data_IF_078887223671
#
_entry.id   IF_078887223671
#
_cell.length_a   1.000
_cell.length_b   1.000
_cell.length_c   1.000
_cell.angle_alpha   90.00
_cell.angle_beta   90.00
_cell.angle_gamma   90.00
#
_symmetry.space_group_name_H-M   'P 1'
#
loop_
_entity.id
_entity.type
_entity.pdbx_description
1 polymer ?
#
# COMPACT_ATOMS: atom_id res chain seq x y z
N UNK A 1 16.61 20.02 -54.17
CA UNK A 1 17.01 20.62 -52.93
C UNK A 1 16.21 20.15 -51.61
N UNK A 2 16.37 19.07 -51.74
CA UNK A 2 15.34 18.38 -50.13
C UNK A 2 15.36 19.03 -48.97
N UNK A 3 14.40 19.56 -48.54
CA UNK A 3 14.56 19.76 -46.90
C UNK A 3 14.93 18.47 -46.16
N UNK A 4 15.74 18.90 -45.20
CA UNK A 4 15.71 17.85 -44.25
C UNK A 4 14.76 18.17 -42.97
N UNK A 5 14.21 16.98 -42.50
CA UNK A 5 12.37 16.65 -41.86
C UNK A 5 13.45 16.73 -40.55
N UNK A 6 12.44 17.90 -39.86
CA UNK A 6 13.11 18.05 -38.45
C UNK A 6 13.11 17.63 -37.36
N UNK A 7 13.75 17.28 -36.79
CA UNK A 7 14.62 16.37 -35.87
C UNK A 7 13.08 15.79 -34.61
N UNK A 8 13.17 14.56 -34.55
CA UNK A 8 12.45 14.24 -33.03
C UNK A 8 12.96 14.66 -32.03
N UNK A 9 12.39 15.61 -31.08
CA UNK A 9 13.24 15.99 -29.94
C UNK A 9 13.39 14.54 -29.25
N UNK A 10 14.65 14.03 -28.90
CA UNK A 10 14.56 13.06 -27.69
C UNK A 10 14.15 13.55 -26.66
N UNK A 11 12.92 12.66 -26.22
CA UNK A 11 13.18 12.94 -25.00
C UNK A 11 13.41 12.08 -24.05
N UNK A 12 14.59 11.58 -24.13
CA UNK A 12 15.44 10.43 -23.47
C UNK A 12 15.83 10.94 -21.64
N UNK A 13 14.94 12.15 -21.37
CA UNK A 13 15.18 11.91 -19.42
C UNK A 13 14.18 10.16 -19.09
N UNK A 14 15.40 9.98 -18.46
CA UNK A 14 14.80 8.60 -17.76
C UNK A 14 13.01 9.06 -16.94
N UNK A 15 12.29 8.33 -17.13
CA UNK A 15 10.51 8.61 -16.76
C UNK A 15 11.01 8.66 -14.99
N UNK A 16 10.62 10.12 -14.65
CA UNK A 16 10.15 10.24 -13.08
C UNK A 16 9.47 9.25 -12.48
N UNK A 17 9.34 8.91 -11.07
CA UNK A 17 9.18 8.45 -10.33
C UNK A 17 7.78 9.02 -9.91
N UNK A 18 6.58 8.74 -9.44
CA UNK A 18 5.39 9.51 -8.61
C UNK A 18 4.70 8.72 -8.24
N UNK A 19 5.60 9.05 -6.65
CA UNK A 19 4.87 8.02 -5.47
C UNK A 19 3.32 8.01 -4.91
N UNK A 20 2.91 6.77 -4.89
CA UNK A 20 1.31 6.91 -4.07
C UNK A 20 1.48 7.38 -2.81
N UNK A 21 1.10 8.06 -2.55
CA UNK A 21 0.74 8.76 -0.63
C UNK A 21 0.63 7.34 0.08
N UNK A 22 1.38 7.32 1.29
CA UNK A 22 1.37 6.62 1.94
C UNK A 22 -0.01 6.68 3.11
N UNK A 23 -0.15 5.90 3.37
CA UNK A 23 -1.69 5.29 4.08
C UNK A 23 -1.53 4.82 5.53
N UNK A 24 -1.49 6.16 6.49
CA UNK A 24 -1.26 5.86 7.87
C UNK A 24 -2.76 4.82 8.74
N UNK A 25 -2.17 4.23 9.51
CA UNK A 25 -3.32 3.41 10.73
C UNK A 25 -4.16 5.01 11.01
N UNK A 26 -5.26 4.14 11.73
CA UNK A 26 -6.22 5.15 11.77
C UNK A 26 -6.07 5.87 13.12
N UNK A 27 -5.15 5.14 14.37
CA UNK A 27 -4.87 6.03 15.26
C UNK A 27 -3.81 7.16 14.90
N UNK A 28 -2.81 6.68 13.91
CA UNK A 28 -1.86 7.56 13.40
C UNK A 28 -1.93 8.81 12.52
N UNK A 29 -3.18 8.59 11.67
CA UNK A 29 -4.21 9.48 11.88
C UNK A 29 -4.86 10.33 12.23
N UNK A 30 -5.34 10.34 13.20
CA UNK A 30 -6.38 10.76 14.16
C UNK A 30 -5.30 11.84 15.32
N UNK A 31 -4.05 10.77 15.87
CA UNK A 31 -3.08 11.55 16.28
C UNK A 31 -1.93 12.77 15.62
N UNK A 32 -2.03 12.55 14.08
CA UNK A 32 -1.12 13.39 13.31
C UNK A 32 -2.42 14.63 12.95
N UNK A 33 -3.58 14.66 12.25
CA UNK A 33 -3.82 15.45 12.33
C UNK A 33 -5.53 16.24 12.96
N UNK A 34 -5.96 15.78 14.05
CA UNK A 34 -7.23 16.37 14.84
C UNK A 34 -6.55 17.30 15.83
N UNK A 35 -4.98 17.55 16.31
CA UNK A 35 -4.50 18.60 16.99
C UNK A 35 -4.42 19.64 15.82
N UNK A 36 -3.82 19.39 14.43
CA UNK A 36 -3.52 20.65 13.63
C UNK A 36 -5.36 21.11 13.09
N UNK A 37 -6.17 20.38 13.04
CA UNK A 37 -7.30 20.70 12.96
C UNK A 37 -8.52 21.18 14.09
N UNK A 38 -8.11 20.90 15.53
CA UNK A 38 -8.66 21.89 16.37
C UNK A 38 -7.98 23.03 16.47
N UNK A 39 -6.42 23.42 16.38
CA UNK A 39 -5.97 24.24 16.33
C UNK A 39 -6.31 25.33 15.29
N UNK A 40 -6.47 24.92 14.06
CA UNK A 40 -7.42 25.86 12.98
C UNK A 40 -8.71 26.36 13.30
N UNK A 41 -9.45 25.40 14.18
CA UNK A 41 -11.05 25.78 14.50
C UNK A 41 -11.20 26.63 15.16
N UNK A 42 -10.06 26.37 16.14
CA UNK A 42 -10.35 27.89 17.53
C UNK A 42 -9.55 29.03 16.77
N UNK A 43 -8.60 29.22 15.73
CA UNK A 43 -7.83 30.42 15.06
C UNK A 43 -9.12 30.44 14.17
N UNK A 44 -10.50 30.06 13.83
CA UNK A 44 -10.97 30.77 12.67
C UNK A 44 -10.05 30.80 11.70
N UNK A 45 -9.42 29.52 11.32
CA UNK A 45 -8.48 29.37 10.34
C UNK A 45 -9.06 28.11 9.62
N UNK A 46 -9.05 28.12 8.21
CA UNK A 46 -9.40 27.35 7.05
C UNK A 46 -9.04 25.73 7.73
N UNK A 47 -9.97 25.12 8.09
CA UNK A 47 -9.80 23.94 8.30
C UNK A 47 -8.88 23.01 7.19
N UNK A 48 -7.77 22.03 7.57
CA UNK A 48 -7.28 21.33 6.75
C UNK A 48 -8.10 20.43 5.35
N UNK A 49 -8.78 19.82 6.66
CA UNK A 49 -10.35 19.28 6.22
C UNK A 49 -11.29 18.72 6.91
N UNK A 50 -12.79 18.41 6.34
CA UNK A 50 -13.79 18.60 6.98
C UNK A 50 -13.78 18.13 8.41
N UNK A 51 -14.38 19.03 9.64
CA UNK A 51 -14.08 18.65 10.88
C UNK A 51 -15.43 17.08 11.26
N UNK A 52 -16.35 17.04 10.30
CA UNK A 52 -17.10 16.18 10.35
C UNK A 52 -16.79 15.41 8.41
N UNK A 53 -16.28 14.58 8.68
CA UNK A 53 -16.01 13.88 7.58
C UNK A 53 -16.40 12.44 7.28
N UNK A 54 -17.00 12.44 6.00
CA UNK A 54 -17.22 10.59 5.34
C UNK A 54 -16.38 9.77 4.90
N UNK A 55 -16.43 8.09 5.30
CA UNK A 55 -15.22 7.62 4.70
C UNK A 55 -15.82 6.24 4.19
N UNK A 56 -15.39 6.38 3.32
CA UNK A 56 -15.49 5.17 2.54
C UNK A 56 -14.46 3.97 2.47
N UNK A 57 -15.24 2.54 3.34
CA UNK A 57 -13.65 1.64 3.69
C UNK A 57 -14.17 0.62 2.04
N UNK A 58 -13.12 0.22 1.58
CA UNK A 58 -12.23 -1.29 0.61
C UNK A 58 -11.38 -2.02 1.57
N UNK A 59 -11.74 -3.04 0.49
CA UNK A 59 -10.94 -3.90 0.88
C UNK A 59 -9.49 -3.41 1.04
N UNK A 60 -8.26 -3.79 2.01
CA UNK A 60 -6.92 -3.82 1.85
C UNK A 60 -6.42 -5.25 1.63
N UNK A 61 -5.84 -5.33 0.21
CA UNK A 61 -5.34 -6.76 -0.32
C UNK A 61 -4.36 -6.36 0.14
N UNK A 62 -3.15 -7.48 0.25
CA UNK A 62 -2.16 -7.59 1.09
C UNK A 62 -1.07 -8.38 -0.51
N UNK A 63 -0.74 -7.45 -0.90
CA UNK A 63 0.08 -7.66 -2.01
C UNK A 63 0.96 -6.34 -2.34
N UNK A 64 1.45 -6.36 -3.88
CA UNK A 64 2.76 -5.53 -4.12
C UNK A 64 2.15 -4.12 -5.03
N UNK A 65 2.16 -3.15 -4.18
CA UNK A 65 1.86 -1.95 -4.80
C UNK A 65 2.29 -1.70 -6.22
N UNK A 66 1.35 -1.13 -6.95
CA UNK A 66 1.68 -1.05 -8.27
C UNK A 66 1.03 0.04 -8.69
N UNK A 67 1.52 1.34 -9.66
CA UNK A 67 0.89 2.62 -10.27
C UNK A 67 1.59 1.98 -11.83
N UNK A 68 0.12 2.68 -12.88
CA UNK A 68 0.57 2.65 -14.21
C UNK A 68 0.00 4.34 -14.42
N UNK A 69 1.54 4.56 -15.21
CA UNK A 69 1.20 5.89 -15.54
C UNK A 69 1.26 6.11 -16.92
N UNK A 70 0.53 7.32 -17.02
CA UNK A 70 0.11 7.34 -18.64
C UNK A 70 0.35 8.95 -18.48
N UNK A 71 0.65 9.70 -19.59
CA UNK A 71 1.59 10.84 -19.43
C UNK A 71 1.90 11.71 -20.78
N UNK A 72 1.27 13.07 -20.79
CA UNK A 72 0.99 13.81 -22.31
C UNK A 72 0.09 13.11 -23.54
N UNK A 73 -0.47 12.77 -23.00
CA UNK A 73 -2.17 12.07 -23.61
C UNK A 73 -1.44 10.39 -24.72
N UNK A 74 -0.56 10.20 -23.88
CA UNK A 74 0.04 8.97 -24.51
C UNK A 74 -0.57 8.18 -23.84
N UNK A 75 -1.89 7.23 -24.50
CA UNK A 75 -2.14 6.21 -23.77
C UNK A 75 -1.89 4.80 -24.11
N UNK A 76 -0.49 4.68 -24.33
CA UNK A 76 -0.13 3.25 -25.37
C UNK A 76 1.13 3.04 -24.71
N UNK A 77 2.19 4.11 -23.99
CA UNK A 77 3.01 4.26 -23.70
C UNK A 77 3.26 4.49 -22.14
N UNK A 78 2.53 3.36 -21.00
CA UNK A 78 2.66 3.53 -19.65
C UNK A 78 3.70 3.19 -18.99
N UNK A 79 4.14 4.18 -17.85
CA UNK A 79 5.74 3.52 -17.09
C UNK A 79 4.86 3.09 -16.09
N UNK A 80 4.90 1.47 -15.54
CA UNK A 80 5.40 1.02 -14.59
C UNK A 80 6.00 1.49 -13.01
N UNK A 81 5.29 1.44 -12.23
CA UNK A 81 6.01 1.89 -10.87
C UNK A 81 5.70 0.88 -9.52
N UNK A 82 6.31 0.85 -8.77
CA UNK A 82 6.35 0.06 -7.39
C UNK A 82 6.28 1.18 -6.53
N UNK A 83 5.90 0.97 -5.25
CA UNK A 83 6.12 1.61 -4.09
C UNK A 83 7.62 2.65 -4.47
N UNK A 84 8.62 2.08 -4.31
CA UNK A 84 9.67 2.96 -4.29
C UNK A 84 10.70 3.04 -5.37
N UNK A 85 9.82 2.41 -6.61
CA UNK A 85 10.81 2.91 -7.36
C UNK A 85 9.97 3.14 -9.10
N UNK A 86 10.70 3.13 -10.55
CA UNK A 86 10.06 3.04 -12.09
C UNK A 86 10.27 1.60 -12.18
N UNK A 87 9.74 0.97 -12.65
CA UNK A 87 9.74 -0.67 -13.06
C UNK A 87 9.54 -0.07 -14.14
N UNK A 88 10.55 -1.47 -15.30
CA UNK A 88 10.82 -1.45 -16.09
C UNK A 88 10.49 -2.68 -16.89
N UNK A 89 10.93 -3.22 -18.20
CA UNK A 89 10.64 -4.59 -18.58
C UNK A 89 11.34 -5.51 -18.36
N UNK A 90 13.04 -4.88 -18.38
CA UNK A 90 14.03 -6.11 -17.41
C UNK A 90 13.47 -6.61 -16.62
N UNK A 91 13.08 -5.73 -15.33
CA UNK A 91 12.82 -6.36 -13.98
C UNK A 91 12.08 -7.70 -14.12
N UNK A 92 12.92 -8.42 -13.23
CA UNK A 92 12.15 -9.94 -13.24
C UNK A 92 10.76 -9.49 -11.81
N UNK A 93 9.82 -8.75 -11.63
CA UNK A 93 9.08 -8.42 -10.75
C UNK A 93 7.71 -8.98 -10.89
N UNK A 94 6.69 -8.86 -9.90
CA UNK A 94 5.77 -9.27 -10.58
C UNK A 94 4.31 -8.69 -11.22
N UNK A 95 5.31 -7.41 -11.11
CA UNK A 95 4.22 -6.04 -11.87
C UNK A 95 4.78 -6.14 -13.33
N UNK A 96 5.50 -6.57 -13.85
CA UNK A 96 6.04 -6.56 -15.12
C UNK A 96 5.51 -7.62 -16.16
N UNK A 97 5.85 -8.88 -15.34
CA UNK A 97 4.87 -9.90 -15.20
C UNK A 97 4.10 -10.59 -15.40
N UNK A 98 2.93 -9.50 -14.50
CA UNK A 98 1.26 -9.66 -14.95
C UNK A 98 1.04 -8.23 -15.93
N UNK A 99 1.73 -7.41 -15.97
CA UNK A 99 0.79 -6.42 -16.67
C UNK A 99 1.53 -5.44 -18.43
N UNK A 100 2.93 -6.24 -17.96
CA UNK A 100 3.54 -6.17 -19.67
C UNK A 100 2.44 -6.81 -20.87
N UNK A 101 2.35 -6.11 -22.26
CA UNK A 101 1.98 -6.77 -23.06
C UNK A 101 -0.01 -6.39 -22.90
N UNK A 102 -0.22 -6.36 -21.70
CA UNK A 102 -1.89 -5.74 -22.10
C UNK A 102 -1.99 -4.53 -22.55
N UNK A 103 -3.75 -4.67 -23.03
CA UNK A 103 -3.83 -3.36 -23.88
C UNK A 103 -4.68 -2.42 -22.84
N UNK A 104 -3.82 -2.06 -21.98
CA UNK A 104 -3.91 -0.99 -20.81
C UNK A 104 -4.47 0.10 -21.10
N UNK A 105 -4.56 0.78 -22.40
CA UNK A 105 -5.22 1.78 -23.16
C UNK A 105 -6.39 1.81 -23.07
N UNK A 106 -6.94 0.77 -23.08
CA UNK A 106 -8.36 0.64 -22.90
C UNK A 106 -8.79 0.98 -21.33
N UNK A 107 -8.00 1.26 -20.60
CA UNK A 107 -8.54 1.76 -19.21
C UNK A 107 -8.23 3.21 -18.97
N UNK A 108 -7.09 3.57 -19.74
CA UNK A 108 -7.52 4.86 -19.95
C UNK A 108 -9.04 5.89 -20.94
N UNK A 109 -8.87 5.00 -22.04
CA UNK A 109 -10.60 4.89 -22.10
C UNK A 109 -11.00 5.14 -21.39
N UNK A 110 -11.77 4.08 -20.74
CA UNK A 110 -12.64 3.97 -19.70
C UNK A 110 -12.60 5.43 -18.40
N UNK A 111 -11.68 5.60 -17.70
CA UNK A 111 -11.24 6.89 -17.15
C UNK A 111 -11.83 8.05 -17.52
N UNK A 112 -11.11 8.53 -19.17
CA UNK A 112 -11.74 9.49 -19.87
C UNK A 112 -12.54 10.08 -19.86
N UNK A 113 -13.65 8.45 -20.78
CA UNK A 113 -14.84 9.02 -20.76
C UNK A 113 -15.89 9.26 -19.58
N UNK A 114 -15.28 8.44 -18.34
CA UNK A 114 -16.11 8.92 -17.16
C UNK A 114 -15.74 10.31 -16.85
N UNK A 115 -14.34 10.92 -16.55
CA UNK A 115 -14.23 12.18 -16.13
C UNK A 115 -14.72 13.05 -17.31
N UNK A 116 -14.04 12.58 -18.67
CA UNK A 116 -14.84 14.27 -19.01
C UNK A 116 -16.25 14.51 -19.42
N UNK A 117 -17.08 13.80 -19.20
CA UNK A 117 -18.33 13.44 -18.93
C UNK A 117 -18.59 14.32 -17.68
N UNK A 118 -17.90 13.63 -16.47
CA UNK A 118 -18.14 14.37 -15.64
C UNK A 118 -17.86 16.36 -15.39
N UNK A 119 -16.39 16.64 -16.30
CA UNK A 119 -16.57 17.57 -16.56
C UNK A 119 -17.00 18.56 -17.57
N UNK A 120 -17.78 17.92 -18.30
CA UNK A 120 -18.78 18.83 -19.68
C UNK A 120 -17.69 18.65 -20.51
N UNK A 121 -16.87 17.66 -20.84
CA UNK A 121 -15.56 18.12 -21.63
C UNK A 121 -15.83 17.31 -23.08
N UNK A 122 -15.41 17.32 -24.11
CA UNK A 122 -15.19 16.30 -25.01
C UNK A 122 -14.35 15.04 -24.35
N UNK A 123 -14.69 13.88 -25.02
CA UNK A 123 -14.19 12.60 -24.79
C UNK A 123 -12.71 12.27 -25.32
N UNK A 124 -12.10 13.27 -26.43
CA UNK A 124 -11.36 13.71 -26.93
C UNK A 124 -10.48 14.63 -26.35
N UNK A 125 -10.67 15.47 -25.03
CA UNK A 125 -10.04 16.31 -24.07
C UNK A 125 -8.73 15.36 -23.97
N UNK A 126 -7.16 16.50 -23.91
CA UNK A 126 -6.32 15.80 -23.66
C UNK A 126 -5.87 15.99 -22.26
N UNK A 127 -5.31 14.69 -21.50
CA UNK A 127 -4.41 15.18 -20.26
C UNK A 127 -3.20 15.08 -20.02
N UNK A 128 -2.37 16.01 -18.84
CA UNK A 128 -1.03 15.27 -19.20
C UNK A 128 -0.72 14.29 -17.97
N UNK A 129 -1.49 14.25 -16.97
CA UNK A 129 -1.29 12.60 -16.38
C UNK A 129 -2.66 11.76 -15.72
N UNK A 130 -2.62 10.79 -16.23
CA UNK A 130 -3.34 9.29 -15.63
C UNK A 130 -2.33 9.11 -14.56
N UNK A 131 -2.44 8.29 -13.17
CA UNK A 131 -2.29 7.25 -12.55
C UNK A 131 -3.15 6.44 -11.76
N UNK A 132 -3.37 5.30 -12.51
CA UNK A 132 -3.94 4.28 -11.75
C UNK A 132 -3.48 3.37 -11.08
N UNK A 133 -3.55 3.39 -9.45
CA UNK A 133 -3.10 2.99 -8.80
C UNK A 133 -3.94 1.62 -8.27
N UNK A 134 -2.92 0.64 -8.03
CA UNK A 134 -3.69 -0.45 -7.40
C UNK A 134 -2.50 -1.53 -6.61
N UNK A 135 -3.22 -3.10 -6.41
CA UNK A 135 -2.28 -3.69 -5.49
C UNK A 135 -1.85 -5.15 -6.80
N UNK A 136 -0.87 -5.40 -7.32
CA UNK A 136 -0.23 -6.46 -7.64
C UNK A 136 -0.57 -8.18 -6.49
N UNK A 137 -1.39 -9.00 -6.36
CA UNK A 137 -1.35 -9.91 -5.78
C UNK A 137 -2.04 -11.23 -6.10
N UNK A 138 -1.91 -12.40 -5.38
CA UNK A 138 -2.30 -13.50 -5.97
C UNK A 138 -1.04 -14.11 -5.61
N UNK A 139 -0.86 -15.27 -6.26
CA UNK A 139 -0.21 -17.14 -5.83
C UNK A 139 1.36 -16.69 -5.88
N UNK A 140 2.22 -16.77 -5.03
CA UNK A 140 3.32 -16.36 -5.03
C UNK A 140 3.67 -15.14 -4.96
N UNK A 141 2.90 -13.75 -4.25
CA UNK A 141 3.53 -13.09 -3.53
C UNK A 141 3.50 -13.18 -2.09
N UNK A 142 2.63 -13.51 -1.75
CA UNK A 142 1.97 -13.15 0.32
C UNK A 142 2.09 -14.61 0.77
N UNK A 143 2.45 -15.39 1.38
CA UNK A 143 2.35 -16.56 2.07
C UNK A 143 1.40 -15.66 3.41
N UNK A 144 0.04 -16.99 3.64
CA UNK A 144 -0.16 -16.72 4.48
C UNK A 144 -2.03 -15.70 4.50
N UNK A 145 -2.05 -15.66 3.00
CA UNK A 145 -3.28 -14.24 2.99
C UNK A 145 -4.05 -15.82 2.02
N UNK A 146 -5.29 -15.23 1.83
CA UNK A 146 -6.43 -16.06 1.25
C UNK A 146 -6.35 -15.68 -0.52
N UNK A 147 -5.80 -14.70 -1.00
CA UNK A 147 -5.82 -14.21 -1.82
C UNK A 147 -4.60 -14.83 -2.82
N UNK A 148 -3.15 -15.64 -1.55
CA UNK A 148 -2.43 -16.14 -2.68
C UNK A 148 -2.90 -18.03 -3.74
N UNK A 149 -4.47 -18.06 -3.25
CA UNK A 149 -4.49 -19.13 -3.75
C UNK A 149 -5.41 -18.95 -5.38
N UNK A 150 -5.19 -17.48 -5.33
CA UNK A 150 -5.30 -17.24 -6.60
C UNK A 150 -4.47 -16.95 -7.57
N UNK A 151 -4.62 -17.14 -9.32
CA UNK A 151 -3.96 -16.21 -9.75
C UNK A 151 -3.57 -15.10 -9.56
N UNK A 152 -1.98 -14.96 -9.91
CA UNK A 152 -1.39 -12.85 -10.31
C UNK A 152 -2.27 -12.12 -10.42
N UNK A 153 -3.10 -11.01 -10.11
CA UNK A 153 -3.81 -10.09 -10.62
C UNK A 153 -3.79 -8.92 -10.09
N UNK A 154 -3.92 -7.74 -10.79
CA UNK A 154 -4.05 -6.43 -10.50
C UNK A 154 -5.21 -6.13 -10.00
N UNK A 155 -5.55 -5.03 -8.62
CA UNK A 155 -6.47 -4.76 -8.28
C UNK A 155 -6.59 -3.18 -8.24
N UNK A 156 -7.43 -2.01 -8.87
CA UNK A 156 -7.40 -0.98 -8.75
C UNK A 156 -7.76 -0.44 -7.69
N UNK A 157 -7.45 0.32 -6.65
CA UNK A 157 -7.82 1.42 -5.53
C UNK A 157 -8.25 2.44 -5.59
N UNK A 158 -7.63 3.36 -6.55
CA UNK A 158 -7.54 4.89 -6.53
C UNK A 158 -6.89 5.21 -7.85
N UNK A 159 -7.55 6.37 -8.78
CA UNK A 159 -7.34 6.70 -9.61
C UNK A 159 -7.02 8.51 -9.81
N UNK A 160 -5.84 9.03 -10.07
CA UNK A 160 -5.73 10.42 -10.60
C UNK A 160 -5.81 10.66 -11.77
N UNK A 161 -6.34 12.10 -12.15
CA UNK A 161 -6.27 12.76 -13.57
C UNK A 161 -5.98 14.18 -13.07
N UNK A 162 -4.60 14.48 -13.43
CA UNK A 162 -4.19 15.88 -14.01
C UNK A 162 -3.64 16.24 -12.30
N UNK A 163 -3.36 15.31 -11.62
CA UNK A 163 -3.08 15.64 -10.13
C UNK A 163 -4.43 15.61 -8.94
N UNK A 164 -5.50 15.70 -9.91
CA UNK A 164 -6.83 15.46 -8.94
C UNK A 164 -7.34 14.06 -8.87
N UNK A 165 -7.29 13.12 -7.28
CA UNK A 165 -7.72 11.96 -6.94
C UNK A 165 -9.38 11.82 -7.25
N UNK A 166 -9.71 10.88 -8.17
CA UNK A 166 -11.36 10.89 -8.18
C UNK A 166 -12.35 10.27 -7.39
N UNK A 167 -13.50 10.11 -7.37
CA UNK A 167 -14.18 9.72 -6.51
C UNK A 167 -14.01 7.71 -6.96
N UNK A 168 -13.57 7.00 -6.95
CA UNK A 168 -13.57 5.82 -7.28
C UNK A 168 -15.39 5.14 -7.28
N UNK A 169 -15.91 5.72 -6.61
CA UNK A 169 -17.40 5.18 -6.52
C UNK A 169 -17.84 5.48 -8.33
N UNK A 170 -17.48 6.19 -8.98
CA UNK A 170 -17.82 6.91 -10.32
C UNK A 170 -16.91 5.99 -10.99
N UNK A 171 -16.16 5.24 -10.76
CA UNK A 171 -15.22 4.63 -11.48
C UNK A 171 -15.01 2.96 -11.08
N UNK A 172 -15.90 2.28 -10.97
CA UNK A 172 -16.04 0.95 -10.49
C UNK A 172 -16.31 0.45 -11.77
N UNK A 173 -16.22 0.74 -12.91
CA UNK A 173 -16.66 0.18 -14.13
C UNK A 173 -15.28 -0.23 -15.23
N UNK A 174 -14.29 0.83 -14.57
CA UNK A 174 -12.68 0.73 -14.82
C UNK A 174 -12.49 -0.44 -14.75
N UNK A 175 -12.02 -1.66 -15.13
CA UNK A 175 -11.82 -2.65 -15.24
C UNK A 175 -11.47 -3.61 -16.09
N UNK A 176 -10.71 -4.59 -16.43
CA UNK A 176 -10.48 -5.65 -17.42
C UNK A 176 -10.20 -6.64 -17.14
N UNK A 177 -11.24 -7.52 -16.76
CA UNK A 177 -11.58 -8.53 -15.94
C UNK A 177 -10.44 -10.09 -16.74
N UNK A 178 -10.90 -10.16 -17.83
CA UNK A 178 -10.58 -10.75 -19.16
C UNK A 178 -8.67 -10.88 -18.91
N UNK A 179 -8.57 -9.68 -18.71
CA UNK A 179 -6.71 -9.59 -18.51
C UNK A 179 -6.57 -9.65 -16.30
N UNK A 180 -7.36 -9.96 -15.84
CA UNK A 180 -7.59 -10.05 -14.56
C UNK A 180 -7.07 -9.04 -13.98
N UNK A 181 -7.39 -7.61 -14.29
CA UNK A 181 -7.31 -6.45 -13.51
C UNK A 181 -8.32 -6.06 -13.09
N UNK A 182 -8.88 -5.92 -11.81
CA UNK A 182 -10.20 -5.69 -11.51
C UNK A 182 -10.57 -4.48 -10.67
N UNK A 183 -11.74 -3.98 -9.94
CA UNK A 183 -11.80 -2.49 -9.22
C UNK A 183 -12.30 -3.11 -8.00
N UNK A 184 -11.66 -2.56 -6.92
CA UNK A 184 -12.11 -3.31 -5.69
C UNK A 184 -13.40 -2.43 -5.53
N UNK A 185 -14.38 -1.59 -5.69
CA UNK A 185 -15.06 -1.19 -6.22
C UNK A 185 -16.35 -2.05 -6.24
N UNK A 186 -15.99 -3.59 -6.51
CA UNK A 186 -16.61 -4.56 -7.18
C UNK A 186 -16.77 -5.43 -5.75
N UNK A 187 -16.12 -5.34 -4.81
CA UNK A 187 -16.43 -5.79 -3.25
C UNK A 187 -17.19 -5.04 -2.38
N UNK A 188 -17.46 -5.37 -1.33
CA UNK A 188 -18.29 -5.28 -0.58
C UNK A 188 -17.64 -3.57 0.13
N UNK A 189 -18.20 -3.02 0.19
CA UNK A 189 -17.92 -0.97 0.84
C UNK A 189 -18.32 -1.21 2.19
N UNK A 190 -17.61 -0.41 3.23
CA UNK A 190 -18.38 0.26 4.30
C UNK A 190 -18.39 1.76 3.99
N UNK A 191 -19.42 2.50 5.39
CA UNK A 191 -19.34 3.76 5.24
C UNK A 191 -18.92 4.53 7.06
N UNK A 192 -18.71 4.91 7.26
CA UNK A 192 -18.67 5.46 8.48
C UNK A 192 -18.67 7.47 8.32
N UNK A 193 -18.77 7.72 9.16
CA UNK A 193 -18.77 9.41 9.25
C UNK A 193 -18.37 9.74 10.63
N UNK A 194 -17.19 10.45 10.63
CA UNK A 194 -16.47 10.86 11.73
C UNK A 194 -16.34 12.44 12.18
N UNK A 195 -16.65 12.83 13.69
CA UNK A 195 -16.98 13.89 14.12
C UNK A 195 -15.19 13.96 15.01
N UNK A 196 -13.96 14.48 14.16
CA UNK A 196 -12.95 14.30 14.88
C UNK A 196 -12.62 15.83 15.82
N UNK A 197 -14.26 16.30 16.46
CA UNK A 197 -14.19 17.37 17.34
C UNK A 197 -14.62 16.58 18.34
N UNK A 198 -14.66 15.59 18.23
CA UNK A 198 -15.04 14.31 19.28
C UNK A 198 -14.64 13.17 20.03
N UNK A 199 -14.64 12.35 20.65
CA UNK A 199 -13.49 11.56 21.10
C UNK A 199 -14.15 10.59 20.07
N UNK A 200 -13.19 9.72 19.68
CA UNK A 200 -13.29 8.54 17.99
C UNK A 200 -12.49 7.34 19.12
N UNK A 201 -12.54 6.90 20.31
CA UNK A 201 -12.79 5.74 20.88
C UNK A 201 -13.94 4.71 20.35
N UNK A 202 -14.82 4.96 20.40
CA UNK A 202 -16.72 4.24 19.80
C UNK A 202 -16.05 3.93 18.52
N UNK A 203 -15.66 5.27 17.48
CA UNK A 203 -15.60 5.04 16.14
C UNK A 203 -14.40 3.90 15.57
N UNK A 204 -13.36 4.00 16.31
CA UNK A 204 -12.29 3.32 16.88
C UNK A 204 -12.44 1.59 16.85
N UNK A 205 -13.14 1.46 17.67
CA UNK A 205 -13.69 -0.14 18.06
C UNK A 205 -14.65 -0.52 17.34
N UNK A 206 -15.00 -0.25 16.54
CA UNK A 206 -16.37 -0.04 15.47
C UNK A 206 -15.48 -0.43 13.95
N UNK A 207 -14.08 0.25 13.38
CA UNK A 207 -13.58 0.04 12.48
C UNK A 207 -12.93 -1.04 12.09
N UNK A 208 -12.09 -1.50 13.55
CA UNK A 208 -11.47 -2.75 13.79
C UNK A 208 -12.58 -3.96 14.05
N UNK A 209 -13.23 -3.89 14.42
CA UNK A 209 -14.54 -5.07 14.35
C UNK A 209 -15.29 -5.12 13.19
N UNK A 210 -15.19 -4.12 12.66
CA UNK A 210 -15.32 -4.22 11.20
C UNK A 210 -14.14 -4.95 10.36
N UNK A 211 -13.20 -4.57 10.55
CA UNK A 211 -12.04 -4.88 10.28
C UNK A 211 -11.40 -6.64 10.60
N UNK A 212 -11.66 -6.88 11.74
CA UNK A 212 -11.64 -8.31 12.04
C UNK A 212 -12.59 -9.35 11.17
N UNK A 213 -13.72 -8.82 11.11
CA UNK A 213 -14.70 -9.74 10.25
C UNK A 213 -13.78 -9.93 8.40
N UNK A 214 -13.09 -8.65 7.77
CA UNK A 214 -12.14 -9.32 6.51
C UNK A 214 -11.50 -9.91 6.68
N UNK A 215 -10.31 -9.91 8.27
CA UNK A 215 -9.31 -11.04 8.34
C UNK A 215 -9.99 -12.18 8.59
N UNK A 216 -11.34 -12.97 9.43
CA UNK A 216 -11.76 -14.02 9.47
C UNK A 216 -11.95 -14.75 7.84
N UNK A 217 -12.77 -14.08 7.17
CA UNK A 217 -12.42 -14.43 5.58
C UNK A 217 -12.77 -13.37 4.86
N UNK A 218 -11.66 -13.39 3.87
CA UNK A 218 -11.00 -12.17 2.70
C UNK A 218 -12.39 -11.99 1.78
N UNK A 219 -13.11 -11.24 1.74
CA UNK A 219 -14.25 -11.07 0.59
C UNK A 219 -13.96 -11.16 -0.70
N UNK A 220 -12.35 -10.64 -1.23
CA UNK A 220 -12.02 -11.00 -2.64
C UNK A 220 -12.09 -12.42 -2.79
N UNK A 221 -11.28 -12.77 -1.77
CA UNK A 221 -11.16 -14.52 -2.13
C UNK A 221 -12.37 -14.99 -2.36
N UNK A 222 -13.37 -14.93 -1.61
CA UNK A 222 -14.37 -15.33 -1.01
C UNK A 222 -14.99 -15.20 -2.61
N UNK A 223 -14.96 -14.70 -3.63
CA UNK A 223 -15.66 -14.45 -4.70
C UNK A 223 -15.35 -15.46 -6.01
N UNK A 224 -14.48 -16.04 -5.67
CA UNK A 224 -13.74 -16.83 -6.74
C UNK A 224 -13.91 -18.54 -5.92
N UNK A 225 -14.03 -19.28 -6.97
CA UNK A 225 -13.94 -20.73 -6.46
C UNK A 225 -12.38 -21.62 -6.78
N UNK A 226 -12.28 -22.50 -6.19
CA UNK A 226 -10.78 -23.49 -6.00
C UNK A 226 -11.46 -24.16 -7.65
N UNK A 227 -9.87 -25.29 -7.18
CA UNK A 227 -10.45 -26.17 -8.33
C UNK A 227 -11.08 -27.08 -8.15
N UNK A 228 -12.01 -27.57 -6.61
CA UNK A 228 -12.82 -28.19 -6.70
C UNK A 228 -14.68 -27.41 -6.46
N UNK A 229 -14.41 -26.61 -7.38
CA UNK A 229 -15.82 -25.79 -7.33
C UNK A 229 -16.28 -25.06 -5.90
N UNK A 230 -15.14 -25.06 -5.02
CA UNK A 230 -16.10 -24.07 -3.16
C UNK A 230 -14.88 -23.29 -3.54
N UNK A 231 -15.74 -22.35 -2.69
CA UNK A 231 -15.17 -20.86 -2.69
C UNK A 231 -14.20 -20.90 -1.63
N UNK A 232 -13.23 -19.75 -1.78
CA UNK A 232 -12.08 -19.98 -1.52
C UNK A 232 -11.56 -18.74 -0.80
N UNK A 233 -12.52 -19.85 1.00
CA UNK A 233 -12.24 -19.06 2.03
C UNK A 233 -10.56 -18.88 2.82
N UNK A 234 -10.29 -18.08 3.56
CA UNK A 234 -9.22 -17.23 4.35
C UNK A 234 -8.97 -16.46 4.93
N UNK A 235 -7.95 -16.16 4.77
CA UNK A 235 -7.96 -14.38 5.96
C UNK A 235 -7.75 -13.73 5.04
N UNK A 236 -7.88 -11.82 5.37
CA UNK A 236 -7.94 -11.04 4.85
C UNK A 236 -6.58 -10.21 5.51
N UNK A 237 -6.65 -9.30 4.93
CA UNK A 237 -5.45 -8.47 5.21
C UNK A 237 -6.22 -7.21 6.82
N UNK A 238 -7.85 -6.36 5.55
CA UNK A 238 -7.70 -4.96 6.17
C UNK A 238 -8.50 -4.50 5.66
N UNK A 239 -8.64 -2.90 5.90
CA UNK A 239 -9.79 -2.02 4.90
C UNK A 239 -8.72 -0.81 4.99
N UNK A 240 -9.30 0.29 3.91
CA UNK A 240 -8.74 1.27 3.53
C UNK A 240 -9.69 1.89 3.52
N UNK A 241 -10.13 3.32 4.44
CA UNK A 241 -10.68 3.94 4.39
C UNK A 241 -10.12 5.37 3.65
N UNK A 242 -11.40 5.98 3.13
CA UNK A 242 -10.91 6.98 1.96
C UNK A 242 -12.05 8.04 1.97
N UNK A 243 -11.59 9.16 2.12
CA UNK A 243 -12.77 10.23 2.35
C UNK A 243 -13.82 10.48 0.92
N UNK A 244 -14.70 10.65 1.36
CA UNK A 244 -15.65 10.82 0.27
C UNK A 244 -16.61 11.77 0.23
N UNK A 245 -17.22 12.91 -0.25
CA UNK A 245 -18.04 13.94 -0.18
C UNK A 245 -19.16 13.38 1.08
N UNK A 246 -20.17 14.16 0.95
CA UNK A 246 -21.66 13.80 1.65
C UNK A 246 -23.20 13.54 0.40
N UNK A 247 -23.67 13.12 0.59
CA UNK A 247 -24.92 13.09 -0.13
C UNK A 247 -24.95 14.69 -0.67
N UNK A 248 -25.08 14.71 -2.29
CA UNK A 248 -25.33 16.24 -2.84
C UNK A 248 -24.36 16.90 -2.86
N UNK A 249 -23.16 16.89 -1.83
CA UNK A 249 -21.90 17.66 -2.26
C UNK A 249 -21.39 17.29 -3.26
N UNK A 250 -20.36 18.08 -4.02
CA UNK A 250 -19.04 17.80 -5.04
C UNK A 250 -18.41 17.44 -3.97
N UNK A 251 -17.58 16.19 -5.20
CA UNK A 251 -16.21 16.39 -4.44
C UNK A 251 -15.46 17.83 -4.34
N UNK A 252 -14.76 17.61 -3.40
CA UNK A 252 -14.04 19.04 -3.25
C UNK A 252 -13.09 19.46 -4.31
N UNK A 253 -12.85 20.88 -4.61
CA UNK A 253 -12.73 21.34 -6.01
C UNK A 253 -11.33 21.43 -6.22
N UNK A 254 -10.08 21.24 -5.21
CA UNK A 254 -8.87 20.64 -5.67
C UNK A 254 -7.69 19.30 -5.53
N UNK A 255 -9.10 18.59 -4.60
CA UNK A 255 -9.14 16.80 -4.54
C UNK A 255 -7.16 16.59 -4.79
N UNK A 256 -6.27 17.38 -4.72
CA UNK A 256 -5.19 17.09 -4.47
C UNK A 256 -4.50 15.86 -3.36
N UNK A 257 -5.20 16.18 -2.54
CA UNK A 257 -4.72 15.25 -1.30
C UNK A 257 -5.93 14.07 -0.96
N UNK A 258 -5.14 12.93 -1.36
CA UNK A 258 -5.87 11.71 -0.68
C UNK A 258 -6.03 11.56 0.86
N UNK A 259 -6.83 11.95 1.33
CA UNK A 259 -7.09 11.89 2.88
C UNK A 259 -8.02 10.43 2.91
N UNK A 260 -6.96 9.54 3.29
CA UNK A 260 -7.14 8.44 3.42
C UNK A 260 -6.37 7.57 5.07
N UNK A 261 -6.60 6.42 5.80
CA UNK A 261 -6.44 5.58 6.86
C UNK A 261 -6.39 4.23 6.26
N UNK A 262 -6.16 3.14 7.06
CA UNK A 262 -6.18 1.94 7.09
C UNK A 262 -6.38 1.41 8.02
N UNK A 263 -7.21 0.39 8.45
CA UNK A 263 -7.12 -0.68 9.49
C UNK A 263 -7.41 -1.71 8.95
N UNK A 264 -5.94 -3.02 10.27
CA UNK A 264 -5.26 -3.92 9.45
C UNK A 264 -5.75 -5.01 10.91
N UNK A 265 -6.13 -6.28 10.17
CA UNK A 265 -6.64 -7.35 11.08
C UNK A 265 -5.12 -7.69 11.87
N UNK A 266 -5.83 -8.14 13.03
CA UNK A 266 -4.89 -8.55 13.96
C UNK A 266 -3.21 -9.41 14.06
N UNK A 267 -3.67 -10.34 13.29
CA UNK A 267 -2.37 -11.14 12.37
C UNK A 267 -1.51 -10.32 11.57
N UNK A 268 -1.94 -9.26 10.86
CA UNK A 268 -0.95 -8.34 10.15
C UNK A 268 -0.70 -7.13 10.60
N UNK A 269 -0.73 -6.92 11.69
CA UNK A 269 -0.32 -5.64 12.75
C UNK A 269 1.89 -5.71 12.97
N UNK A 270 2.68 -5.16 13.01
CA UNK A 270 3.41 -4.65 12.89
C UNK A 270 3.92 -4.64 13.96
N UNK A 271 3.35 -4.12 15.10
CA UNK A 271 3.78 -4.11 16.52
C UNK A 271 2.66 -4.89 17.49
N UNK A 272 3.60 -5.62 18.88
CA UNK A 272 2.65 -6.33 19.73
C UNK A 272 1.49 -5.67 20.21
N UNK A 273 0.33 -6.10 20.60
CA UNK A 273 -0.78 -5.33 21.14
C UNK A 273 -0.45 -4.99 22.71
N UNK A 274 1.05 -6.41 23.44
CA UNK A 274 1.33 -5.83 24.75
C UNK A 274 2.14 -4.68 24.54
N UNK A 275 1.82 -3.54 24.92
CA UNK A 275 2.14 -2.22 25.21
C UNK A 275 3.73 -2.91 26.20
N UNK A 276 5.06 -2.03 25.61
CA UNK A 276 6.49 -1.80 26.29
C UNK A 276 5.86 -1.81 27.41
N UNK A 277 6.25 -2.12 28.19
CA UNK A 277 6.22 -2.17 29.80
C UNK A 277 7.50 -2.09 30.44
N UNK A 278 8.22 -0.62 30.76
CA UNK A 278 9.86 -0.46 31.39
C UNK A 278 10.24 -1.63 32.05
N UNK A 279 10.65 -2.49 31.99
CA UNK A 279 11.29 -3.07 33.69
C UNK A 279 11.11 -2.27 34.85
N UNK A 280 11.09 -2.82 35.70
CA UNK A 280 11.05 -1.91 37.26
C UNK A 280 12.45 -0.88 37.43
N UNK A 281 13.40 -1.39 37.04
CA UNK A 281 15.23 -0.43 36.85
C UNK A 281 15.57 -0.85 35.69
N UNK A 282 15.26 -0.32 34.38
CA UNK A 282 15.80 -0.88 33.15
C UNK A 282 17.13 0.45 32.81
N UNK A 283 18.12 -0.23 32.52
CA UNK A 283 19.30 0.26 31.70
C UNK A 283 18.62 0.57 30.78
N UNK A 284 19.61 1.42 29.72
CA UNK A 284 19.32 2.33 28.48
C UNK A 284 19.43 0.87 27.80
N UNK A 285 19.57 -0.21 27.98
CA UNK A 285 19.93 -1.49 26.77
C UNK A 285 18.00 -2.14 27.28
N UNK A 286 18.16 -1.95 28.55
CA UNK A 286 16.53 -3.17 29.02
C UNK A 286 15.49 -2.30 28.53
N UNK A 287 15.61 -0.98 28.30
CA UNK A 287 14.24 -0.43 27.70
C UNK A 287 14.61 -0.66 26.17
N UNK A 288 15.36 -0.52 25.77
CA UNK A 288 15.81 -0.53 24.03
C UNK A 288 15.54 -1.94 23.95
N UNK A 289 15.36 -2.95 24.51
CA UNK A 289 14.82 -4.60 24.59
C UNK A 289 13.59 -4.69 24.64
N UNK A 290 12.92 -3.93 25.34
CA UNK A 290 11.55 -4.36 25.91
C UNK A 290 10.64 -3.23 24.44
N UNK A 291 10.87 -2.30 24.30
CA UNK A 291 10.75 -1.57 23.04
C UNK A 291 10.75 -2.30 21.80
N UNK A 292 11.87 -2.84 21.38
CA UNK A 292 12.02 -3.88 20.13
C UNK A 292 10.77 -5.11 20.23
N UNK A 293 10.66 -5.54 21.60
CA UNK A 293 9.46 -6.82 21.52
C UNK A 293 8.59 -6.07 21.61
N UNK A 294 8.15 -5.46 21.54
CA UNK A 294 6.61 -4.52 21.10
C UNK A 294 6.63 -4.03 19.57
N UNK A 295 8.24 -3.32 19.47
CA UNK A 295 7.76 -2.28 17.73
C UNK A 295 8.00 -3.67 16.70
N UNK A 296 8.30 -4.89 17.19
CA UNK A 296 8.99 -5.83 16.25
C UNK A 296 8.35 -7.08 16.06
N UNK A 297 7.59 -7.63 15.16
CA UNK A 297 6.64 -8.44 15.09
C UNK A 297 7.43 -9.14 13.85
N UNK A 298 6.88 -10.49 13.67
CA UNK A 298 7.37 -11.19 12.21
C UNK A 298 6.79 -10.29 11.01
N UNK A 299 5.73 -9.70 11.41
CA UNK A 299 5.33 -9.11 9.93
C UNK A 299 5.66 -7.84 9.48
N UNK A 300 6.58 -7.41 10.19
CA UNK A 300 7.50 -6.35 10.07
C UNK A 300 9.05 -6.42 9.36
N UNK A 301 9.14 -8.05 9.69
CA UNK A 301 10.57 -8.73 8.88
C UNK A 301 9.77 -9.35 7.39
N UNK A 302 8.89 -9.53 7.19
CA UNK A 302 8.06 -9.96 5.94
C UNK A 302 7.91 -8.61 5.17
N UNK A 303 7.53 -7.49 6.34
CA UNK A 303 7.85 -6.01 4.93
C UNK A 303 9.16 -5.96 5.00
N UNK A 304 10.04 -5.94 5.60
CA UNK A 304 11.56 -5.51 4.94
C UNK A 304 12.09 -7.00 3.98
N UNK A 305 11.61 -8.20 3.83
CA UNK A 305 11.87 -9.36 2.31
C UNK A 305 11.29 -8.62 1.60
N UNK A 306 9.79 -8.12 1.58
CA UNK A 306 9.18 -7.11 0.26
C UNK A 306 9.74 -6.03 -0.35
N UNK A 307 10.18 -5.46 0.40
CA UNK A 307 10.98 -3.97 0.37
C UNK A 307 12.42 -4.63 -0.42
N UNK A 308 13.04 -6.00 -0.19
CA UNK A 308 14.37 -6.10 -0.31
C UNK A 308 14.43 -7.07 -2.04
N UNK A 309 12.79 -7.67 -2.25
CA UNK A 309 12.23 -8.10 -3.08
C UNK A 309 12.38 -7.27 -4.55
N UNK A 310 11.20 -6.34 -3.91
CA UNK A 310 10.72 -4.90 -5.20
C UNK A 310 12.09 -4.48 -5.29
N UNK A 311 13.00 -4.20 -4.49
CA UNK A 311 14.57 -3.12 -5.24
C UNK A 311 15.46 -4.60 -5.87
N UNK A 312 14.97 -5.87 -5.90
CA UNK A 312 15.95 -6.84 -6.88
C UNK A 312 17.10 -7.00 -6.18
N UNK A 313 16.95 -6.35 -5.21
CA UNK A 313 18.19 -7.18 -3.86
C UNK A 313 18.56 -8.64 -2.70
N UNK A 314 17.55 -9.17 -2.89
CA UNK A 314 17.39 -10.14 -2.64
C UNK A 314 18.20 -11.24 -2.86
N UNK A 315 19.13 -11.32 -2.33
CA UNK A 315 20.13 -12.43 -2.42
C UNK A 315 19.75 -14.09 -1.73
N UNK A 316 19.48 -14.89 -2.12
CA UNK A 316 19.60 -16.21 -1.66
C UNK A 316 20.96 -16.79 -0.71
N UNK A 317 20.78 -17.29 0.37
CA UNK A 317 22.31 -18.10 0.58
C UNK A 317 23.44 -17.61 1.29
N UNK A 318 24.50 -17.91 1.46
CA UNK A 318 25.56 -17.70 2.39
C UNK A 318 26.18 -16.24 1.54
N UNK A 319 25.78 -16.06 0.53
CA UNK A 319 26.16 -14.63 -0.49
C UNK A 319 25.89 -13.63 -0.26
N UNK A 320 24.60 -13.34 0.44
CA UNK A 320 23.20 -11.98 1.30
C UNK A 320 24.24 -10.89 2.06
N UNK A 321 25.55 -10.90 2.11
CA UNK A 321 25.67 -9.74 2.86
C UNK A 321 25.19 -8.28 2.58
N UNK A 322 24.93 -8.18 1.37
CA UNK A 322 24.49 -7.12 1.15
C UNK A 322 23.09 -6.55 1.29
N UNK A 323 21.97 -7.83 0.86
CA UNK A 323 21.03 -8.48 1.76
C UNK A 323 20.25 -8.06 2.93
N UNK A 324 21.81 -8.45 3.80
CA UNK A 324 21.50 -8.21 5.38
C UNK A 324 22.04 -6.75 5.78
N UNK A 325 22.61 -6.04 5.19
CA UNK A 325 22.80 -4.74 5.58
C UNK A 325 21.90 -4.12 5.43
N UNK A 326 20.95 -4.03 3.72
CA UNK A 326 20.00 -2.93 3.36
C UNK A 326 18.85 -3.73 4.56
N UNK A 327 18.34 -5.19 4.80
CA UNK A 327 17.30 -5.48 5.53
C UNK A 327 17.36 -4.75 6.76
N UNK A 328 18.74 -4.88 7.44
CA UNK A 328 18.87 -4.75 8.83
C UNK A 328 18.41 -2.74 8.58
N UNK A 329 19.28 -2.06 7.88
CA UNK A 329 18.60 -0.55 8.05
C UNK A 329 17.07 -0.23 7.50
N UNK A 330 16.81 -0.95 6.90
CA UNK A 330 15.48 -1.08 6.53
C UNK A 330 14.00 -1.22 7.74
N UNK A 331 14.72 -2.22 8.13
CA UNK A 331 14.32 -2.29 9.55
C UNK A 331 14.38 -1.38 10.55
N UNK A 332 15.50 -0.71 10.79
CA UNK A 332 15.55 -0.33 11.73
C UNK A 332 15.06 1.30 11.59
N UNK A 333 15.33 1.81 10.05
CA UNK A 333 14.40 2.93 9.85
C UNK A 333 12.93 3.08 10.08
N UNK A 334 12.17 1.93 9.37
CA UNK A 334 10.85 1.84 9.45
C UNK A 334 10.45 1.82 11.29
N UNK A 335 11.03 0.74 11.66
CA UNK A 335 10.83 0.89 13.26
C UNK A 335 11.42 2.55 13.86
N UNK A 336 11.99 3.39 13.58
CA UNK A 336 12.30 4.28 14.33
C UNK A 336 11.16 5.79 13.52
N UNK A 337 11.05 5.42 12.22
CA UNK A 337 10.05 6.27 11.73
C UNK A 337 8.15 5.74 11.84
N UNK A 338 8.33 4.80 12.38
CA UNK A 338 6.34 4.51 12.99
C UNK A 338 5.95 4.59 14.12
N UNK A 339 7.46 4.38 14.62
CA UNK A 339 7.07 4.36 16.53
C UNK A 339 7.76 5.23 17.01
N UNK A 340 8.58 6.32 16.14
CA UNK A 340 9.20 7.74 16.73
C UNK A 340 8.80 7.88 17.79
N UNK A 341 7.13 8.78 18.08
CA UNK A 341 6.75 9.29 18.96
C UNK A 341 6.52 8.50 20.30
N UNK A 342 6.39 7.10 19.90
CA UNK A 342 6.34 6.05 21.41
C UNK A 342 7.91 5.90 22.13
N UNK A 343 8.39 5.89 20.95
CA UNK A 343 10.52 5.73 21.55
C UNK A 343 10.27 7.05 22.17
N UNK A 344 9.80 8.61 21.86
CA UNK A 344 10.65 9.78 22.78
C UNK A 344 9.31 9.66 24.11
N UNK A 345 8.40 9.13 23.77
CA UNK A 345 7.52 9.09 25.30
C UNK A 345 8.03 8.40 25.99
N UNK A 346 8.73 7.33 25.71
CA UNK A 346 9.26 6.22 26.60
C UNK A 346 10.36 6.81 26.95
N UNK A 347 11.27 7.52 26.48
CA UNK A 347 12.70 8.15 27.01
C UNK A 347 13.35 7.06 26.49
N UNK A 348 13.49 6.29 25.26
CA UNK A 348 14.28 5.18 24.47
C UNK A 348 15.46 5.95 23.61
N UNK A 349 16.33 5.88 24.13
CA UNK A 349 17.89 6.37 23.38
C UNK A 349 17.83 5.82 21.65
N UNK A 350 17.90 6.49 21.05
CA UNK A 350 17.87 6.30 19.65
C UNK A 350 18.94 5.05 18.97
N UNK A 351 19.96 5.84 19.63
CA UNK A 351 21.09 5.00 19.41
C UNK A 351 21.55 3.46 19.56
N UNK A 352 20.85 3.21 20.99
CA UNK A 352 20.58 2.44 21.54
C UNK A 352 19.96 1.19 20.79
N UNK A 353 18.23 2.32 20.85
CA UNK A 353 17.61 1.38 20.10
C UNK A 353 17.91 0.88 18.58
N UNK A 354 18.42 1.48 17.84
CA UNK A 354 18.81 1.15 16.55
C UNK A 354 20.31 0.13 16.60
N UNK A 355 20.66 -0.03 17.76
CA UNK A 355 21.66 -1.54 17.95
C UNK A 355 21.19 -2.61 18.16
N UNK A 356 20.06 -2.52 19.12
CA UNK A 356 19.13 -3.74 19.53
C UNK A 356 18.20 -4.08 18.50
N UNK A 357 17.74 -3.50 17.68
CA UNK A 357 17.28 -3.45 16.34
C UNK A 357 17.94 -3.99 15.52
N UNK A 358 19.27 -3.82 14.82
CA UNK A 358 20.24 -4.26 14.10
C UNK A 358 20.40 -5.65 14.27
N UNK A 359 20.72 -5.90 15.52
CA UNK A 359 20.97 -7.75 15.98
C UNK A 359 19.81 -8.16 15.71
N UNK A 360 18.79 -8.30 16.73
CA UNK A 360 17.60 -8.82 16.07
C UNK A 360 17.05 -8.99 14.71
N UNK A 361 16.81 -8.01 13.64
CA UNK A 361 17.13 -8.24 12.33
C UNK A 361 17.92 -9.13 11.64
N UNK A 362 19.23 -9.10 11.80
CA UNK A 362 20.24 -9.40 11.47
C UNK A 362 19.84 -11.30 12.06
N UNK A 363 19.84 -11.54 12.92
CA UNK A 363 19.66 -12.79 13.46
C UNK A 363 18.10 -13.18 12.72
N UNK A 364 17.38 -13.32 12.91
CA UNK A 364 16.10 -13.42 11.82
C UNK A 364 16.19 -13.34 10.31
N UNK A 365 17.24 -12.74 9.96
CA UNK A 365 17.40 -12.67 8.76
C UNK A 365 18.52 -14.12 8.18
N UNK A 366 19.08 -13.95 9.04
CA UNK A 366 20.24 -15.44 8.92
C UNK A 366 19.09 -16.90 8.53
N UNK A 367 18.62 -16.87 9.59
CA UNK A 367 17.49 -17.42 9.83
C UNK A 367 16.58 -18.12 8.54
N UNK A 368 15.67 -16.94 7.97
CA UNK A 368 14.92 -16.97 6.61
C UNK A 368 16.17 -17.29 5.78
N UNK A 369 17.35 -17.17 5.51
CA UNK A 369 17.97 -17.46 4.09
C UNK A 369 18.42 -18.87 4.56
N UNK A 370 18.98 -19.02 5.62
CA UNK A 370 18.68 -20.55 6.07
C UNK A 370 17.53 -21.68 5.60
N UNK A 371 16.41 -21.55 5.87
CA UNK A 371 15.27 -22.12 5.48
C UNK A 371 14.81 -22.24 4.32
N UNK A 372 14.77 -20.31 3.48
CA UNK A 372 14.81 -20.52 2.14
C UNK A 372 15.65 -21.48 1.07
N UNK A 373 17.08 -21.85 1.79
CA UNK A 373 17.98 -22.40 1.23
C UNK A 373 17.45 -24.33 1.45
N UNK A 374 17.08 -24.19 2.88
CA UNK A 374 16.55 -25.76 2.91
C UNK A 374 15.18 -25.86 1.88
N UNK A 375 14.16 -25.45 1.84
CA UNK A 375 13.24 -25.70 0.94
C UNK A 375 13.61 -25.31 -0.70
N UNK A 376 14.75 -25.10 -1.41
CA UNK A 376 15.07 -24.94 -2.55
C UNK A 376 15.99 -26.34 -2.81
N UNK A 377 16.28 -26.73 -1.79
CA UNK A 377 17.37 -28.07 -2.09
C UNK A 377 16.37 -29.18 -2.21
N UNK A 378 15.56 -29.47 -1.50
CA UNK A 378 13.94 -30.78 -1.33
C UNK A 378 13.68 -30.54 -2.95
N UNK A 379 13.20 -29.54 -3.24
CA UNK A 379 12.77 -29.46 -4.69
C UNK A 379 13.19 -29.89 -6.18
N UNK A 380 14.39 -29.85 -5.98
CA UNK A 380 15.36 -30.52 -6.86
C UNK A 380 15.37 -31.95 -6.52
N UNK A 381 15.35 -32.43 -5.92
CA UNK A 381 15.45 -34.53 -5.26
C UNK A 381 13.93 -35.05 -6.11
N UNK A 382 12.95 -33.90 -6.06
CA UNK A 382 11.82 -34.60 -7.19
C UNK A 382 11.67 -34.95 -8.32
N UNK A 383 12.52 -34.47 -9.06
CA UNK A 383 12.61 -34.10 -10.49
C UNK A 383 13.51 -34.97 -10.81
N UNK A 384 13.96 -36.08 -10.17
CA UNK A 384 14.90 -37.17 -10.86
C UNK A 384 14.41 -38.47 -11.49
#
# INVERSE_FOLDING_TARGET
MSEAPAGQADNDAPPTHTPYPHTLTFDTFVKRYVPVLKAAAEQGQRLPFPSKARFMGTLKLHGYNATIMFRNDDRHNPVFQSRNRVVTSQDKGPIPSLLNGKPLHLLVDKVMEIYNRGKGQPDAAPFSEIMIAGEVAGRDIYRNVAINRLPKFFCIFNIRVDGTWVDMREYKDVSMESERIFNIMNWPTWEVTIDFMEDTLEISNWLYEITKKVEDECPFAASFLDSRGRKISGTGEGLVWTMIPFEGEAWPSDCTMLWNFKTKGEKFEVVSRTKPAPPRDPDAIGLATAFVDYAITEARFEQGIEYLREMGILEHGQNGRRSTAQFTKWVENDVIEEEWERMVELGVEEAKLRRVIAERARNWFFRYLEEVQSEGVDTTADMQ
#
